data_IF_277581210571
#
_entry.id   IF_277581210571
#
_cell.length_a   1.000
_cell.length_b   1.000
_cell.length_c   1.000
_cell.angle_alpha   90.00
_cell.angle_beta   90.00
_cell.angle_gamma   90.00
#
_symmetry.space_group_name_H-M   'P 1'
#
loop_
_entity.id
_entity.type
_entity.pdbx_description
1 polymer ?
#
# COMPACT_ATOMS: atom_id res chain seq x y z
N UNK A 1 0.00 -12.22 20.93
CA UNK A 1 -0.33 -10.76 20.39
C UNK A 1 -1.02 -11.23 18.68
N UNK A 2 -0.70 -12.54 18.21
CA UNK A 2 -1.00 -13.04 16.96
C UNK A 2 -1.70 -14.56 17.09
N UNK A 3 -2.85 -15.00 16.36
CA UNK A 3 -3.12 -14.22 15.50
C UNK A 3 -3.93 -13.35 16.07
N UNK A 4 -4.88 -12.00 14.81
CA UNK A 4 -5.70 -11.50 14.88
C UNK A 4 -6.68 -11.87 14.59
N UNK A 5 -7.92 -12.26 14.84
CA UNK A 5 -9.09 -12.92 14.15
C UNK A 5 -9.71 -11.42 14.23
N UNK A 6 -10.32 -10.95 12.46
CA UNK A 6 -10.65 -10.21 11.73
C UNK A 6 -12.26 -10.35 12.69
N UNK A 7 -12.66 -11.44 12.31
CA UNK A 7 -14.68 -11.37 13.27
C UNK A 7 -14.71 -10.93 14.55
N UNK A 8 -13.32 -10.91 15.15
CA UNK A 8 -14.00 -10.43 16.78
C UNK A 8 -13.41 -8.75 16.58
N UNK A 9 -14.48 -8.45 16.97
CA UNK A 9 -14.36 -6.58 16.59
C UNK A 9 -13.45 -6.14 18.02
N UNK A 10 -13.10 -4.56 17.87
CA UNK A 10 -11.85 -4.38 18.83
C UNK A 10 -10.47 -5.08 19.12
N UNK A 11 -10.79 -6.08 18.94
CA UNK A 11 -9.21 -7.64 18.47
C UNK A 11 -8.43 -6.63 18.31
N UNK A 12 -7.94 -6.04 17.32
CA UNK A 12 -6.82 -5.53 16.46
C UNK A 12 -6.54 -4.19 17.59
N UNK A 13 -7.26 -3.41 17.82
CA UNK A 13 -6.67 -2.00 18.60
C UNK A 13 -6.63 -2.54 20.17
N UNK A 14 -6.80 -3.84 21.01
CA UNK A 14 -6.74 -4.33 21.89
C UNK A 14 -5.49 -4.93 22.09
N UNK A 15 -5.08 -5.43 20.70
CA UNK A 15 -3.81 -5.97 20.77
C UNK A 15 -2.54 -4.90 20.35
N UNK A 16 -2.94 -3.72 20.23
CA UNK A 16 -1.94 -2.45 19.60
C UNK A 16 -1.80 -1.90 21.10
N UNK A 17 -2.31 -2.02 22.04
CA UNK A 17 -2.39 -0.84 23.80
C UNK A 17 -0.64 -1.20 23.95
N UNK A 18 -0.20 -2.38 24.03
CA UNK A 18 1.49 -2.35 24.64
C UNK A 18 2.47 -1.58 23.14
N UNK A 19 2.22 -1.33 22.11
CA UNK A 19 3.11 -0.59 21.37
C UNK A 19 3.98 -1.98 20.85
N UNK A 20 3.87 -3.13 20.81
CA UNK A 20 4.19 -4.05 19.93
C UNK A 20 4.26 -4.66 18.65
N UNK A 21 3.12 -4.75 18.58
CA UNK A 21 3.09 -4.70 17.23
C UNK A 21 2.95 -3.35 16.22
N UNK A 22 2.24 -2.45 16.77
CA UNK A 22 2.59 -1.01 16.11
C UNK A 22 4.85 -0.87 15.66
N UNK A 23 5.01 -1.38 16.39
CA UNK A 23 7.06 -1.02 16.76
C UNK A 23 7.41 -2.01 15.64
N UNK A 24 6.81 -3.75 15.58
CA UNK A 24 7.24 -4.38 14.70
C UNK A 24 6.56 -3.73 13.01
N UNK A 25 5.54 -3.38 13.17
CA UNK A 25 5.34 -2.83 11.60
C UNK A 25 5.92 -1.32 11.16
N UNK A 26 5.82 -1.12 12.40
CA UNK A 26 7.72 0.63 11.82
C UNK A 26 8.66 -0.51 11.47
N UNK A 27 9.15 -1.40 11.75
CA UNK A 27 10.37 -1.89 11.32
C UNK A 27 9.89 -2.74 9.84
N UNK A 28 8.53 -3.22 9.79
CA UNK A 28 8.47 -3.80 8.34
C UNK A 28 8.54 -2.61 7.35
N UNK A 29 7.62 -1.43 8.16
CA UNK A 29 8.08 -0.51 6.67
C UNK A 29 9.15 0.40 6.29
N UNK A 30 10.46 0.49 7.57
CA UNK A 30 11.21 1.24 7.19
C UNK A 30 12.35 0.05 8.26
N UNK A 31 13.00 -0.95 7.53
CA UNK A 31 14.19 -1.69 8.48
C UNK A 31 14.64 -1.07 9.08
N UNK A 32 15.12 -1.40 10.65
CA UNK A 32 16.16 -1.07 12.03
C UNK A 32 15.41 0.24 12.71
N UNK A 33 14.57 0.58 11.91
CA UNK A 33 14.01 1.68 12.63
C UNK A 33 14.38 2.07 13.95
N UNK A 34 13.62 0.60 14.92
CA UNK A 34 13.43 0.76 15.96
C UNK A 34 14.51 -0.53 16.37
N UNK A 35 15.23 -0.56 17.55
CA UNK A 35 16.33 -1.46 18.23
C UNK A 35 15.04 -2.51 18.91
N UNK A 36 14.93 -3.27 18.77
CA UNK A 36 13.81 -4.21 19.26
C UNK A 36 14.70 -4.62 20.32
N UNK A 37 15.63 -4.40 20.92
CA UNK A 37 16.11 -4.20 22.38
C UNK A 37 15.26 -3.12 23.34
N UNK A 38 15.15 -2.47 22.77
CA UNK A 38 14.74 -1.50 23.70
C UNK A 38 13.46 -1.45 24.06
N UNK A 39 12.51 -2.28 23.54
CA UNK A 39 10.93 -2.66 23.55
C UNK A 39 10.41 -3.27 24.84
N UNK A 40 10.16 -3.08 25.81
CA UNK A 40 9.58 -3.41 27.09
C UNK A 40 8.52 -5.21 27.01
N UNK A 41 8.94 -6.48 27.21
CA UNK A 41 8.23 -7.27 26.84
C UNK A 41 8.22 -8.25 28.04
N UNK A 42 7.19 -9.43 27.92
CA UNK A 42 6.65 -10.27 29.15
C UNK A 42 5.66 -9.82 30.00
N UNK A 43 6.35 -9.97 31.04
CA UNK A 43 5.85 -9.72 32.51
C UNK A 43 5.73 -8.25 32.49
N UNK A 44 6.96 -7.38 32.40
CA UNK A 44 6.77 -5.88 32.15
C UNK A 44 5.52 -4.90 31.97
N UNK A 45 5.24 -5.72 30.80
CA UNK A 45 4.30 -4.76 30.37
C UNK A 45 2.97 -5.25 31.35
N UNK A 46 2.52 -5.75 32.16
CA UNK A 46 1.58 -6.08 33.39
C UNK A 46 1.27 -4.31 33.70
N UNK A 47 2.81 -3.20 33.86
CA UNK A 47 3.08 -1.95 34.14
C UNK A 47 2.52 -0.89 33.55
N UNK A 48 1.83 -0.18 33.62
CA UNK A 48 1.29 0.87 32.57
C UNK A 48 2.33 1.66 32.46
N UNK A 49 3.39 1.92 33.02
CA UNK A 49 4.67 2.98 32.58
C UNK A 49 5.08 2.33 31.63
N UNK A 50 5.49 0.88 31.60
CA UNK A 50 6.67 0.21 30.45
C UNK A 50 5.71 0.15 29.20
N UNK A 51 4.21 0.08 29.28
CA UNK A 51 3.49 -0.10 28.10
C UNK A 51 3.55 1.68 27.78
N UNK A 52 3.74 2.22 28.39
CA UNK A 52 3.54 3.93 28.02
C UNK A 52 4.72 4.14 27.08
N UNK A 53 5.79 3.49 27.49
CA UNK A 53 7.36 3.49 27.36
C UNK A 53 7.70 3.39 25.88
N UNK A 54 7.12 2.30 25.75
CA UNK A 54 7.01 1.57 23.79
C UNK A 54 6.08 2.06 23.53
N UNK A 55 4.90 2.99 23.68
CA UNK A 55 3.81 3.70 22.82
C UNK A 55 4.86 4.84 22.91
N UNK A 56 5.43 5.92 23.27
CA UNK A 56 6.07 6.75 23.37
C UNK A 56 7.18 6.69 22.29
N UNK A 57 7.54 5.47 22.03
CA UNK A 57 8.70 5.08 21.54
C UNK A 57 8.33 5.01 19.67
N UNK A 58 7.00 3.83 20.18
CA UNK A 58 6.17 3.93 18.86
C UNK A 58 6.01 5.52 17.78
N UNK A 59 5.17 6.34 18.51
CA UNK A 59 4.84 7.52 18.20
C UNK A 59 6.16 8.26 17.74
N UNK A 60 7.04 8.25 18.85
CA UNK A 60 8.85 9.16 17.85
C UNK A 60 8.80 8.68 16.64
N UNK A 61 8.65 7.14 16.52
CA UNK A 61 9.53 6.33 15.60
C UNK A 61 8.83 6.26 14.41
N UNK A 62 7.53 6.05 14.38
CA UNK A 62 6.31 6.87 13.55
C UNK A 62 6.70 8.17 12.87
N UNK A 63 7.16 9.09 13.77
CA UNK A 63 6.96 10.74 12.90
C UNK A 63 8.56 10.73 12.58
N UNK A 64 9.52 9.96 13.08
CA UNK A 64 10.83 10.14 12.19
C UNK A 64 11.04 9.48 11.10
N UNK A 65 9.88 8.38 10.78
CA UNK A 65 9.83 8.05 9.41
C UNK A 65 8.81 9.04 8.61
N UNK A 66 8.70 10.00 8.45
CA UNK A 66 7.35 10.35 8.27
C UNK A 66 5.59 10.09 8.03
N UNK A 67 5.90 9.76 9.44
CA UNK A 67 4.05 9.53 9.26
C UNK A 67 4.01 10.79 10.31
N UNK A 68 2.58 11.02 9.84
CA UNK A 68 1.66 12.37 10.19
C UNK A 68 1.04 12.14 11.81
N UNK A 69 1.68 12.37 12.82
CA UNK A 69 1.45 12.05 14.52
C UNK A 69 0.64 13.19 14.59
N UNK A 70 0.22 14.09 13.81
CA UNK A 70 -0.67 15.35 14.87
C UNK A 70 -2.05 14.60 15.08
N UNK A 71 -2.48 15.16 16.45
CA UNK A 71 -3.47 14.46 17.02
C UNK A 71 -3.52 12.73 17.63
N UNK A 72 -2.54 12.07 17.33
CA UNK A 72 -2.06 11.33 17.86
C UNK A 72 -1.07 11.06 19.10
N UNK A 73 -1.38 10.24 20.21
CA UNK A 73 -0.37 10.56 21.12
C UNK A 73 -0.38 8.89 21.97
N UNK A 74 0.59 8.55 22.68
CA UNK A 74 1.01 6.81 23.61
C UNK A 74 -0.79 7.12 23.89
N UNK A 75 -1.55 8.05 24.67
CA UNK A 75 -2.70 8.03 25.31
C UNK A 75 -3.29 7.34 24.57
N UNK A 76 -3.83 7.70 23.19
CA UNK A 76 -5.00 7.39 22.04
C UNK A 76 -4.69 6.18 21.70
N UNK A 77 -3.29 5.49 21.94
CA UNK A 77 -3.33 4.20 21.66
C UNK A 77 -3.64 3.33 22.65
N UNK A 78 -3.15 3.72 23.41
CA UNK A 78 -3.26 3.23 25.05
C UNK A 78 -4.85 3.21 25.34
N UNK A 79 -5.47 3.68 24.93
CA UNK A 79 -7.10 4.29 25.15
C UNK A 79 -7.69 2.94 23.95
N UNK A 80 -7.10 2.45 22.78
CA UNK A 80 -7.57 1.98 21.59
C UNK A 80 -8.37 2.97 21.41
N UNK A 81 -8.45 4.12 20.38
CA UNK A 81 -8.89 5.25 19.91
C UNK A 81 -9.00 4.58 18.21
N UNK A 82 -10.21 3.99 17.68
CA UNK A 82 -10.18 3.14 16.92
C UNK A 82 -9.64 3.91 15.33
N UNK A 83 -10.05 4.90 14.79
CA UNK A 83 -9.84 5.97 14.05
C UNK A 83 -8.30 6.17 13.85
N UNK A 84 -7.74 6.53 15.02
CA UNK A 84 -6.37 6.87 15.18
C UNK A 84 -5.27 5.77 14.89
N UNK A 85 -5.62 4.71 15.92
CA UNK A 85 -4.72 3.36 15.32
C UNK A 85 -4.75 2.91 14.11
N UNK A 86 -6.34 2.89 13.38
CA UNK A 86 -6.45 2.36 12.11
C UNK A 86 -5.63 3.30 11.18
N UNK A 87 -5.36 4.65 11.30
CA UNK A 87 -4.96 5.88 10.45
C UNK A 87 -3.36 5.27 10.56
N UNK A 88 -2.95 5.46 11.98
CA UNK A 88 -1.64 4.97 12.09
C UNK A 88 -0.96 3.73 11.66
N UNK A 89 -1.91 2.75 11.67
CA UNK A 89 -1.79 1.39 11.02
C UNK A 89 -1.68 1.47 9.40
N UNK A 90 -2.49 2.09 8.45
CA UNK A 90 -2.58 2.50 7.09
C UNK A 90 -1.60 3.38 6.79
N UNK A 91 -1.15 4.36 7.57
CA UNK A 91 -0.31 5.02 7.35
C UNK A 91 1.55 4.18 7.22
N UNK A 92 1.17 3.25 7.60
CA UNK A 92 2.84 2.27 8.16
C UNK A 92 2.66 1.44 7.09
N UNK A 93 1.56 0.64 6.43
CA UNK A 93 1.31 0.43 5.04
C UNK A 93 1.86 0.86 4.11
N UNK A 94 1.26 1.86 4.14
CA UNK A 94 1.54 3.27 3.07
C UNK A 94 3.10 3.09 2.56
N UNK A 95 3.47 3.42 4.07
CA UNK A 95 5.04 3.14 3.51
C UNK A 95 5.87 2.11 3.39
N UNK A 96 5.49 0.97 3.62
CA UNK A 96 6.16 -0.39 3.34
C UNK A 96 5.44 -1.22 2.04
N UNK A 97 4.52 -0.36 1.42
CA UNK A 97 4.38 -0.63 0.22
C UNK A 97 4.02 0.06 -1.27
N UNK A 98 3.19 1.69 -0.88
CA UNK A 98 2.86 2.71 -1.74
C UNK A 98 4.45 3.74 -1.75
N UNK A 99 4.87 4.20 -0.94
CA UNK A 99 5.52 5.07 -0.75
C UNK A 99 7.22 4.11 -0.92
N UNK A 100 7.69 3.21 -1.07
CA UNK A 100 8.76 2.45 -2.23
C UNK A 100 8.41 2.79 -3.33
N UNK A 101 7.42 2.89 -4.18
CA UNK A 101 6.95 3.28 -5.61
C UNK A 101 8.34 4.60 -5.97
N UNK A 102 9.26 4.66 -6.42
CA UNK A 102 9.77 5.78 -6.84
C UNK A 102 11.11 5.31 -7.83
N UNK A 103 11.66 6.10 -8.54
CA UNK A 103 12.63 6.25 -9.59
C UNK A 103 13.76 5.10 -8.82
N UNK A 104 13.74 5.54 -8.06
CA UNK A 104 15.48 5.53 -6.95
C UNK A 104 15.17 3.85 -6.46
N UNK A 105 13.66 3.31 -6.45
CA UNK A 105 14.08 2.22 -6.10
C UNK A 105 13.54 0.88 -7.25
N UNK A 106 12.70 1.85 -7.90
CA UNK A 106 12.02 1.08 -9.10
C UNK A 106 12.45 1.87 -10.42
N UNK A 107 13.79 1.09 -10.91
CA UNK A 107 14.77 1.86 -12.48
C UNK A 107 13.81 1.85 -13.24
N UNK A 108 13.07 0.52 -13.57
CA UNK A 108 12.02 0.18 -15.02
C UNK A 108 10.86 0.80 -14.75
N UNK A 109 10.86 2.05 -13.53
CA UNK A 109 9.69 2.90 -14.26
C UNK A 109 10.25 4.02 -15.44
N UNK A 110 11.39 4.52 -15.37
CA UNK A 110 11.53 4.62 -16.52
C UNK A 110 11.00 4.78 -17.64
N UNK A 111 10.57 3.82 -18.38
CA UNK A 111 9.98 3.19 -18.92
C UNK A 111 8.52 4.33 -19.33
N UNK A 112 7.85 4.71 -18.15
CA UNK A 112 6.63 5.51 -18.47
C UNK A 112 7.14 6.70 -18.76
N UNK A 113 8.05 7.09 -19.39
CA UNK A 113 8.36 8.58 -20.02
C UNK A 113 8.17 8.86 -20.86
N UNK A 114 7.45 10.13 -20.88
CA UNK A 114 6.43 10.75 -22.16
C UNK A 114 7.03 11.52 -23.30
N UNK A 115 7.12 11.46 -24.52
CA UNK A 115 7.86 12.05 -25.38
C UNK A 115 7.82 13.59 -24.53
N UNK A 116 9.12 13.75 -24.57
CA UNK A 116 9.63 14.98 -24.61
C UNK A 116 9.60 15.76 -22.50
N UNK A 117 9.28 14.39 -21.64
CA UNK A 117 9.50 14.66 -20.52
C UNK A 117 10.92 13.94 -20.06
N UNK A 118 11.09 14.86 -18.83
CA UNK A 118 12.70 14.63 -18.02
C UNK A 118 13.04 12.99 -17.28
N UNK A 119 13.65 12.32 -17.38
CA UNK A 119 13.35 11.78 -15.67
C UNK A 119 13.24 12.54 -14.41
N UNK A 120 13.84 13.51 -14.30
CA UNK A 120 13.45 14.54 -13.28
C UNK A 120 11.92 14.63 -12.95
N UNK A 121 11.54 15.09 -13.91
CA UNK A 121 10.49 15.35 -13.95
C UNK A 121 9.47 14.05 -13.61
N UNK A 122 9.71 13.08 -14.09
CA UNK A 122 8.99 11.76 -13.55
C UNK A 122 9.31 11.22 -12.34
N UNK A 123 10.87 11.74 -11.64
CA UNK A 123 11.34 11.41 -10.26
C UNK A 123 10.57 12.36 -9.13
N UNK A 124 10.27 13.84 -9.71
CA UNK A 124 9.26 14.03 -8.93
C UNK A 124 7.73 14.08 -8.76
N UNK A 125 7.47 13.47 -9.70
CA UNK A 125 5.97 12.70 -9.17
C UNK A 125 5.97 12.26 -7.42
N UNK A 126 4.35 11.94 -7.22
CA UNK A 126 4.31 11.31 -5.96
C UNK A 126 3.60 9.66 -6.49
N UNK A 127 3.66 9.13 -5.62
CA UNK A 127 4.05 7.39 -5.68
C UNK A 127 2.35 7.03 -6.32
N UNK A 128 1.25 7.69 -5.94
CA UNK A 128 0.29 7.29 -6.57
C UNK A 128 0.07 7.88 -8.10
N UNK A 129 0.88 9.18 -8.69
CA UNK A 129 1.02 9.43 -9.56
C UNK A 129 1.61 8.34 -10.54
N UNK A 130 2.93 7.98 -10.16
CA UNK A 130 3.60 7.14 -10.98
C UNK A 130 2.43 5.89 -10.95
N UNK A 131 1.71 5.61 -9.93
CA UNK A 131 0.97 4.06 -10.46
C UNK A 131 0.06 4.56 -11.33
N UNK A 132 -0.72 5.34 -11.21
CA UNK A 132 -1.68 5.70 -11.88
C UNK A 132 -0.97 5.75 -13.83
N UNK A 133 -0.23 6.24 -13.42
CA UNK A 133 1.04 6.42 -14.99
C UNK A 133 0.56 5.10 -15.49
N UNK A 134 1.64 4.72 -14.71
CA UNK A 134 2.26 3.24 -14.43
C UNK A 134 0.83 1.90 -15.02
N UNK A 135 -0.29 2.51 -14.47
CA UNK A 135 -1.93 1.67 -14.94
C UNK A 135 -2.40 2.08 -16.10
N UNK A 136 -2.00 3.28 -16.32
CA UNK A 136 -2.34 3.62 -17.88
C UNK A 136 -1.32 3.46 -19.05
N UNK A 137 0.14 3.22 -18.55
CA UNK A 137 0.41 2.72 -19.64
C UNK A 137 0.38 1.12 -19.84
N UNK A 138 0.13 0.08 -19.12
CA UNK A 138 -0.77 -0.93 -19.31
C UNK A 138 -2.15 -0.86 -19.81
N UNK A 139 -2.99 -0.14 -19.72
CA UNK A 139 -4.22 -0.11 -20.48
C UNK A 139 -4.36 0.57 -21.64
N UNK A 140 -3.01 1.30 -22.16
CA UNK A 140 -2.54 1.85 -23.28
C UNK A 140 -2.19 0.71 -24.48
N UNK A 141 -1.09 0.22 -23.89
CA UNK A 141 -0.69 -1.07 -24.55
C UNK A 141 -1.72 -2.86 -24.46
N UNK A 142 -2.69 -2.38 -24.02
CA UNK A 142 -3.80 -3.20 -24.06
C UNK A 142 -4.93 -2.75 -24.92
N UNK A 143 -4.56 -1.28 -25.70
CA UNK A 143 -5.08 -0.89 -26.85
C UNK A 143 -6.81 -0.49 -25.92
N UNK A 144 -7.07 -0.28 -24.63
CA UNK A 144 -8.54 -0.12 -23.74
C UNK A 144 -8.36 1.54 -24.12
N UNK A 145 -9.61 1.88 -23.76
CA UNK A 145 -9.71 3.51 -24.08
C UNK A 145 -10.21 4.09 -22.87
N UNK A 146 -10.06 2.79 -21.45
CA UNK A 146 -10.36 3.61 -20.33
C UNK A 146 -8.88 3.88 -19.78
N UNK A 147 -9.35 5.43 -18.57
CA UNK A 147 -7.81 5.17 -17.92
C UNK A 147 -8.11 5.50 -16.85
N UNK A 148 -7.53 5.54 -15.80
CA UNK A 148 -6.76 5.69 -13.89
C UNK A 148 -6.78 6.75 -13.86
N UNK A 149 -8.33 7.92 -13.21
CA UNK A 149 -8.29 8.88 -12.79
C UNK A 149 -8.28 9.31 -10.96
N UNK A 150 -8.55 8.16 -10.60
CA UNK A 150 -8.77 8.09 -9.41
C UNK A 150 -8.94 6.78 -8.64
N UNK A 151 -8.30 6.28 -7.84
CA UNK A 151 -8.29 5.13 -7.07
C UNK A 151 -9.56 4.77 -6.43
N UNK A 152 -10.81 4.93 -6.93
CA UNK A 152 -12.74 4.92 -6.52
C UNK A 152 -13.37 4.48 -7.65
N UNK A 153 -14.00 5.39 -7.96
CA UNK A 153 -15.20 5.20 -9.06
C UNK A 153 -14.70 4.38 -10.38
N UNK A 154 -13.22 4.90 -10.81
CA UNK A 154 -12.75 3.96 -12.20
C UNK A 154 -12.69 2.35 -12.10
N UNK A 155 -12.42 2.17 -10.87
CA UNK A 155 -12.25 0.89 -10.58
C UNK A 155 -13.39 0.06 -10.24
N UNK A 156 -14.39 1.18 -9.76
CA UNK A 156 -15.80 -0.12 -9.70
C UNK A 156 -16.33 -0.87 -10.39
N UNK A 157 -16.36 -0.82 -11.61
CA UNK A 157 -16.89 -2.01 -12.47
C UNK A 157 -16.02 -3.18 -13.32
N UNK A 158 -14.61 -3.54 -12.22
CA UNK A 158 -13.68 -4.07 -12.36
C UNK A 158 -12.80 -3.91 -13.81
N UNK A 159 -13.34 -3.41 -14.99
CA UNK A 159 -12.49 -3.42 -16.09
C UNK A 159 -11.21 -2.97 -16.04
N UNK A 160 -10.86 -2.03 -15.56
CA UNK A 160 -9.31 -1.70 -15.13
C UNK A 160 -8.51 -2.60 -14.18
N UNK A 161 -9.25 -3.50 -13.50
CA UNK A 161 -8.34 -4.24 -12.63
C UNK A 161 -8.34 -5.68 -13.63
N UNK A 162 -9.48 -5.76 -14.49
CA UNK A 162 -9.25 -6.83 -15.03
C UNK A 162 -8.44 -7.03 -16.56
N UNK A 163 -8.50 -5.69 -16.51
CA UNK A 163 -7.69 -5.54 -18.09
C UNK A 163 -5.86 -5.15 -17.50
N UNK A 164 -5.52 -4.95 -16.83
CA UNK A 164 -4.25 -4.76 -15.82
C UNK A 164 -3.83 -5.96 -15.17
N UNK A 165 -4.55 -7.10 -15.02
CA UNK A 165 -3.97 -7.95 -14.37
C UNK A 165 -3.88 -8.92 -15.21
N UNK A 166 -4.67 -9.07 -16.41
CA UNK A 166 -3.95 -9.87 -17.27
C UNK A 166 -2.92 -9.45 -18.21
N UNK A 167 -2.47 -8.12 -18.25
CA UNK A 167 -1.48 -7.39 -18.86
C UNK A 167 0.06 -7.98 -18.56
N UNK A 168 -0.03 -7.53 -16.75
CA UNK A 168 1.06 -7.57 -15.94
C UNK A 168 1.53 -8.63 -15.59
N UNK A 169 0.40 -10.18 -15.84
CA UNK A 169 0.64 -10.74 -15.27
C UNK A 169 1.95 -12.31 -16.33
N UNK A 170 2.45 -12.71 -15.76
CA UNK A 170 3.32 -13.34 -16.41
C UNK A 170 2.70 -14.50 -17.55
N UNK A 171 3.56 -15.15 -18.63
CA UNK A 171 2.55 -15.75 -19.59
C UNK A 171 2.40 -17.16 -19.29
N UNK A 172 3.48 -17.40 -18.17
CA UNK A 172 3.21 -19.25 -17.73
C UNK A 172 1.88 -18.65 -16.60
N UNK A 173 1.92 -17.76 -16.03
CA UNK A 173 0.74 -17.75 -15.33
C UNK A 173 -0.57 -17.02 -15.73
N UNK A 174 -0.31 -16.49 -16.60
CA UNK A 174 -1.65 -16.02 -17.37
C UNK A 174 -2.70 -16.63 -18.27
N UNK A 175 -2.25 -17.91 -18.56
CA UNK A 175 -3.34 -19.04 -18.85
C UNK A 175 -4.24 -19.17 -18.06
N UNK A 176 -4.14 -19.16 -16.99
CA UNK A 176 -4.68 -19.79 -15.39
C UNK A 176 -5.55 -18.23 -14.65
N UNK A 177 -5.51 -17.66 -15.01
CA UNK A 177 -6.38 -15.76 -14.96
C UNK A 177 -8.00 -16.09 -15.77
N UNK A 178 -8.57 -15.55 -15.32
CA UNK A 178 -10.18 -15.35 -15.69
C UNK A 178 -9.44 -14.28 -16.86
N UNK A 179 -9.98 -14.89 -17.75
CA UNK A 179 -9.40 -13.47 -18.68
C UNK A 179 -10.33 -12.07 -18.85
N UNK A 180 -9.71 -10.87 -18.99
CA UNK A 180 -10.47 -9.77 -18.66
C UNK A 180 -12.04 -9.48 -19.67
N UNK A 181 -11.78 -10.38 -21.15
CA UNK A 181 -12.95 -10.48 -22.01
C UNK A 181 -14.44 -11.38 -20.91
N UNK A 182 -14.07 -12.36 -20.46
CA UNK A 182 -14.85 -13.24 -19.69
C UNK A 182 -15.41 -12.43 -18.42
N UNK A 183 -14.40 -11.37 -17.38
CA UNK A 183 -14.46 -10.74 -16.50
C UNK A 183 -16.02 -9.66 -16.76
N UNK A 184 -15.62 -8.92 -18.21
CA UNK A 184 -16.43 -7.80 -19.09
C UNK A 184 -17.58 -8.29 -19.22
N UNK A 185 -18.19 -9.88 -19.88
CA UNK A 185 -19.13 -10.33 -20.01
C UNK A 185 -19.89 -10.43 -18.72
N UNK A 186 -19.74 -10.89 -17.51
CA UNK A 186 -20.39 -10.62 -16.26
C UNK A 186 -21.13 -9.63 -16.38
N UNK A 187 -22.63 -9.82 -16.01
CA UNK A 187 -23.20 -8.19 -15.94
C UNK A 187 -23.03 -7.42 -14.44
N UNK A 188 -23.40 -8.77 -13.47
CA UNK A 188 -22.86 -8.04 -12.11
C UNK A 188 -21.53 -7.96 -11.61
N UNK A 189 -21.52 -6.42 -11.40
CA UNK A 189 -20.17 -5.46 -10.46
C UNK A 189 -19.86 -5.95 -9.48
N UNK A 190 -20.76 -6.81 -8.80
CA UNK A 190 -20.28 -7.45 -7.56
C UNK A 190 -19.62 -8.81 -8.26
N UNK A 191 -19.77 -9.40 -8.81
CA UNK A 191 -19.43 -11.07 -9.83
C UNK A 191 -18.31 -10.38 -10.04
N UNK A 192 -18.23 -9.77 -10.65
CA UNK A 192 -17.14 -8.93 -11.97
C UNK A 192 -15.63 -8.72 -10.56
N UNK A 193 -16.12 -8.37 -9.23
CA UNK A 193 -14.90 -7.86 -8.26
C UNK A 193 -14.83 -9.41 -7.92
N UNK A 194 -15.42 -10.13 -7.54
CA UNK A 194 -15.39 -11.58 -6.81
C UNK A 194 -14.32 -12.16 -7.76
N UNK A 195 -14.07 -11.95 -9.35
CA UNK A 195 -13.28 -12.78 -9.90
C UNK A 195 -12.24 -12.11 -10.41
N UNK A 196 -11.91 -10.81 -10.71
CA UNK A 196 -10.49 -10.09 -10.16
C UNK A 196 -10.01 -10.63 -8.48
N UNK A 197 -10.56 -10.35 -7.17
CA UNK A 197 -10.12 -11.61 -6.41
C UNK A 197 -9.85 -12.61 -6.85
N UNK A 198 -10.49 -13.78 -7.11
CA UNK A 198 -9.93 -15.17 -7.85
C UNK A 198 -8.63 -15.02 -8.43
N UNK A 199 -8.58 -13.89 -9.51
CA UNK A 199 -6.94 -13.38 -10.40
C UNK A 199 -6.08 -13.45 -9.40
N UNK A 200 -6.47 -12.32 -7.98
CA UNK A 200 -5.53 -11.49 -6.98
C UNK A 200 -5.24 -12.80 -5.96
N UNK A 201 -6.08 -13.64 -5.59
CA UNK A 201 -5.49 -14.73 -5.40
C UNK A 201 -4.34 -15.72 -5.88
N UNK A 202 -5.18 -15.87 -6.83
CA UNK A 202 -3.99 -17.00 -7.98
C UNK A 202 -2.55 -15.85 -8.02
N UNK A 203 -2.37 -14.80 -7.94
CA UNK A 203 -0.87 -14.12 -7.90
C UNK A 203 -0.42 -13.69 -6.88
N UNK A 204 -1.03 -14.21 -5.35
CA UNK A 204 -0.67 -14.03 -3.82
C UNK A 204 -0.77 -12.57 -3.63
N UNK A 205 -1.74 -12.10 -4.51
CA UNK A 205 -1.62 -10.44 -4.14
C UNK A 205 -3.18 -9.88 -3.32
N UNK A 206 -3.97 -11.12 -2.99
CA UNK A 206 -5.56 -10.72 -2.60
C UNK A 206 -5.70 -10.83 -0.73
N UNK A 207 -4.66 -9.66 -0.11
CA UNK A 207 -4.97 -9.59 1.01
C UNK A 207 -5.18 -8.42 1.82
N UNK A 208 -5.33 -7.41 0.84
CA UNK A 208 -5.53 -6.28 1.34
C UNK A 208 -6.69 -5.69 0.91
N UNK A 209 -7.56 -6.48 -0.13
CA UNK A 209 -8.77 -5.75 -0.71
C UNK A 209 -9.53 -7.05 -0.98
N UNK A 210 -11.02 -6.80 -0.39
CA UNK A 210 -12.06 -7.90 -0.36
C UNK A 210 -13.32 -6.86 -1.59
N UNK A 211 -14.20 -8.16 -2.44
CA UNK A 211 -14.47 -7.56 -3.60
C UNK A 211 -15.52 -6.33 -3.14
N UNK A 212 -16.12 -6.05 -2.23
CA UNK A 212 -17.00 -4.80 -1.85
C UNK A 212 -16.29 -4.13 -1.51
N UNK A 213 -14.88 -3.52 -1.57
CA UNK A 213 -14.40 -2.66 -1.63
C UNK A 213 -13.80 -1.92 -2.90
N UNK A 214 -14.03 -2.82 -3.69
CA UNK A 214 -13.96 -2.33 -5.09
C UNK A 214 -15.66 -1.34 -5.92
N UNK A 215 -16.37 -2.79 -5.97
CA UNK A 215 -18.00 -2.45 -6.67
C UNK A 215 -18.49 -1.15 -5.69
N UNK A 216 -18.30 -1.06 -4.76
CA UNK A 216 -18.73 0.16 -3.85
C UNK A 216 -17.72 1.17 -3.81
N UNK A 217 -17.01 1.18 -4.31
CA UNK A 217 -16.08 2.37 -4.22
C UNK A 217 -16.68 3.50 -4.67
N UNK A 218 -16.03 4.37 -3.74
CA UNK A 218 -16.74 5.93 -3.70
C UNK A 218 -15.56 6.80 -3.04
N UNK A 219 -15.85 7.95 -4.05
CA UNK A 219 -14.54 9.55 -3.09
C UNK A 219 -14.39 9.43 -1.57
N UNK A 220 -13.79 9.95 -0.84
CA UNK A 220 -13.54 9.81 0.07
C UNK A 220 -13.83 8.37 1.05
N UNK A 221 -13.86 7.93 0.72
CA UNK A 221 -14.17 6.69 1.42
C UNK A 221 -12.67 5.25 1.93
N UNK A 222 -13.10 4.82 2.55
CA UNK A 222 -11.61 3.95 3.27
C UNK A 222 -11.10 3.01 1.91
N UNK A 223 -12.10 2.95 0.97
CA UNK A 223 -11.84 2.19 -0.48
C UNK A 223 -11.13 2.74 -1.19
N UNK A 224 -10.55 3.91 -1.10
CA UNK A 224 -9.39 4.67 -1.71
C UNK A 224 -8.17 4.03 -1.45
N UNK A 225 -7.94 3.64 -0.29
CA UNK A 225 -6.50 3.84 0.16
C UNK A 225 -6.42 2.33 -0.30
N UNK A 226 -7.34 1.37 0.14
CA UNK A 226 -7.25 -0.16 -0.15
C UNK A 226 -6.80 -0.12 -1.74
N UNK A 227 -7.60 0.38 -2.95
CA UNK A 227 -7.49 -0.02 -3.75
C UNK A 227 -6.58 0.82 -4.53
N UNK A 228 -5.83 1.78 -3.69
CA UNK A 228 -3.98 2.19 -3.82
C UNK A 228 -3.03 1.28 -3.71
N UNK A 229 -3.30 0.84 -2.27
CA UNK A 229 -2.60 -0.20 -1.45
C UNK A 229 -2.70 -1.82 -2.19
N UNK A 230 -3.95 -1.81 -3.17
CA UNK A 230 -3.33 -3.09 -4.06
C UNK A 230 -2.86 -3.16 -5.60
N UNK A 231 -3.58 -1.80 -5.80
CA UNK A 231 -2.54 -1.38 -6.99
C UNK A 231 -1.19 -1.47 -6.61
N UNK A 232 -0.64 -0.85 -5.77
CA UNK A 232 0.82 -0.74 -5.28
C UNK A 232 1.31 -2.06 -4.94
N UNK A 233 0.67 -3.35 -4.77
CA UNK A 233 1.04 -5.19 -4.28
C UNK A 233 1.45 -5.62 -5.63
N UNK A 234 0.29 -4.70 -6.58
CA UNK A 234 0.19 -5.82 -7.83
C UNK A 234 1.29 -4.85 -8.95
N UNK A 235 1.33 -3.89 -8.17
CA UNK A 235 2.91 -2.88 -9.11
C UNK A 235 4.01 -3.81 -8.52
N UNK A 236 4.41 -3.95 -7.50
CA UNK A 236 5.78 -4.57 -6.29
C UNK A 236 5.85 -5.94 -7.02
N UNK A 237 5.11 -6.74 -7.11
CA UNK A 237 5.07 -8.06 -7.33
C UNK A 237 5.22 -8.20 -9.15
N UNK A 238 4.46 -7.06 -9.89
CA UNK A 238 4.11 -7.38 -11.10
C UNK A 238 4.14 -6.36 -11.93
N UNK A 239 5.54 -5.35 -11.87
CA UNK A 239 6.05 -4.35 -12.50
C UNK A 239 5.56 -4.49 -13.98
N UNK A 240 5.93 -5.37 -15.02
CA UNK A 240 5.68 -5.59 -16.28
C UNK A 240 6.25 -4.31 -17.02
N UNK A 241 7.20 -3.45 -16.50
CA UNK A 241 7.84 -3.06 -17.24
C UNK A 241 9.36 -3.45 -18.06
N UNK A 242 10.06 -2.99 -19.11
CA UNK A 242 11.41 -3.61 -19.57
C UNK A 242 12.05 -2.66 -18.63
N UNK A 243 13.54 -3.21 -18.09
CA UNK A 243 14.07 -2.41 -17.30
C UNK A 243 15.44 -1.31 -18.63
N UNK A 244 15.20 0.10 -18.65
CA UNK A 244 15.97 0.95 -19.00
C UNK A 244 17.53 0.18 -19.38
N UNK A 245 18.05 -0.08 -18.31
CA UNK A 245 19.16 -0.19 -18.12
C UNK A 245 19.78 0.40 -16.80
N UNK A 246 21.16 0.60 -16.33
CA UNK A 246 21.64 1.31 -15.24
C UNK A 246 21.67 3.01 -15.49
N UNK A 247 20.13 3.41 -14.67
CA UNK A 247 20.12 4.64 -15.28
C UNK A 247 20.78 5.45 -13.72
N UNK A 248 21.56 6.39 -13.58
CA UNK A 248 22.16 7.05 -12.66
C UNK A 248 21.16 8.22 -11.80
N UNK A 249 20.39 8.26 -11.09
CA UNK A 249 18.84 8.38 -10.44
C UNK A 249 19.76 8.18 -8.98
N UNK A 250 20.11 9.62 -8.72
CA UNK A 250 20.31 9.58 -7.18
C UNK A 250 19.27 9.86 -6.66
N UNK A 251 19.53 8.75 -5.01
CA UNK A 251 18.24 8.49 -4.05
C UNK A 251 18.69 9.58 -2.96
N UNK A 252 17.52 10.24 -2.76
CA UNK A 252 17.41 11.43 -1.68
C UNK A 252 18.37 11.33 -0.74
N UNK A 253 18.66 12.02 -0.40
CA UNK A 253 19.82 12.44 0.76
C UNK A 253 19.46 12.70 1.98
N UNK A 254 20.57 12.21 3.02
CA UNK A 254 19.55 12.38 4.47
C UNK A 254 19.52 13.53 4.96
N UNK A 255 19.96 14.54 4.45
CA UNK A 255 19.66 15.65 4.80
C UNK A 255 18.11 16.18 4.61
N UNK A 256 17.78 16.22 3.18
CA UNK A 256 16.54 16.36 2.64
C UNK A 256 15.36 15.25 3.26
N UNK A 257 15.66 13.99 3.40
CA UNK A 257 15.18 13.58 4.19
C UNK A 257 14.66 13.61 5.34
N UNK A 258 15.48 14.41 6.16
CA UNK A 258 15.45 14.92 7.70
C UNK A 258 14.70 16.65 7.78
N UNK A 259 14.95 17.05 6.58
CA UNK A 259 14.04 18.28 6.80
C UNK A 259 12.60 18.09 6.17
N UNK A 260 12.51 17.02 5.10
CA UNK A 260 10.75 16.72 4.71
C UNK A 260 10.09 16.17 6.16
N UNK A 261 10.78 15.46 7.01
CA UNK A 261 10.28 14.79 7.80
C UNK A 261 10.45 15.79 9.72
N UNK A 262 10.86 16.67 9.39
CA UNK A 262 10.90 17.58 10.47
C UNK A 262 9.82 18.60 10.52
#
# INVERSE_FOLDING_TARGET
LIPIDPAVDGQLYERCKNGIILAKMINVAVPNTIDDRTLEKGESLKAIFKRNENLTLVVNSAAAIGCCMVNIGPEDISGARRHLVCGLIWQLIRKAIVDTITLAQHSELAALLSPGETLEQLAALKPEELLMRWVNFHLSNANSVRRLTNFNTDLCDSEIYAILMEQITPLDLRSRLISSKVILEEPSLEKRAYMVMENAKLLDAGTLLIPEDIYTAKPGSHSDNLNLGFIATLFNMYPGLENPGDLNIQPETLEEKTYRNW
#
